data_IF_494621791128
#
_entry.id   IF_494621791128
#
_cell.length_a   1.000
_cell.length_b   1.000
_cell.length_c   1.000
_cell.angle_alpha   90.00
_cell.angle_beta   90.00
_cell.angle_gamma   90.00
#
_symmetry.space_group_name_H-M   'P 1'
#
loop_
_entity.id
_entity.type
_entity.pdbx_description
1 polymer ?
#
# COMPACT_ATOMS: atom_id res chain seq x y z
N UNK A 1 -34.62 -10.09 -0.01
CA UNK A 1 -33.48 -9.55 1.30
C UNK A 1 -33.12 -7.98 0.74
N UNK A 2 -34.09 -6.79 1.00
CA UNK A 2 -33.37 -5.61 0.51
C UNK A 2 -31.45 -5.39 1.53
N UNK A 3 -30.95 -5.21 0.08
CA UNK A 3 -29.50 -5.19 0.82
C UNK A 3 -29.40 -3.76 1.16
N UNK A 4 -29.14 -2.86 2.73
CA UNK A 4 -28.85 -1.95 3.40
C UNK A 4 -28.07 -0.91 2.26
N UNK A 5 -29.04 0.11 2.11
CA UNK A 5 -27.79 0.66 1.42
C UNK A 5 -26.38 1.27 1.98
N UNK A 6 -25.40 0.49 1.79
CA UNK A 6 -23.94 1.06 2.04
C UNK A 6 -23.75 2.19 2.41
N UNK A 7 -23.21 2.48 3.55
CA UNK A 7 -23.03 4.09 4.11
C UNK A 7 -21.67 4.81 3.40
N UNK A 8 -21.12 3.78 2.72
CA UNK A 8 -19.33 3.64 2.35
C UNK A 8 -19.95 4.41 0.77
N UNK A 9 -19.16 5.66 0.63
CA UNK A 9 -19.44 6.65 -0.50
C UNK A 9 -17.89 5.90 -1.09
N UNK A 10 -17.25 5.61 -0.99
CA UNK A 10 -15.63 5.20 -1.84
C UNK A 10 -16.57 3.94 -2.47
N UNK A 11 -15.86 3.67 -3.73
CA UNK A 11 -16.37 2.57 -4.13
C UNK A 11 -15.20 1.90 -4.62
N UNK A 12 -14.21 2.11 -5.30
CA UNK A 12 -12.90 1.15 -5.09
C UNK A 12 -12.25 2.25 -4.98
N UNK A 13 -10.30 1.63 -4.33
CA UNK A 13 -9.26 2.29 -4.85
C UNK A 13 -7.89 1.49 -5.36
N UNK A 14 -6.79 1.82 -6.11
CA UNK A 14 -5.73 1.26 -6.19
C UNK A 14 -4.60 2.15 -5.79
N UNK A 15 -3.75 2.06 -4.82
CA UNK A 15 -2.57 2.86 -4.73
C UNK A 15 -1.45 1.57 -5.11
N UNK A 16 -0.13 2.82 -5.03
CA UNK A 16 1.45 1.55 -5.06
C UNK A 16 2.32 2.32 -6.00
N UNK A 17 3.28 1.36 -6.39
CA UNK A 17 4.44 2.18 -7.12
C UNK A 17 4.52 1.49 -8.09
N UNK A 18 4.76 2.20 -9.63
CA UNK A 18 4.56 1.62 -10.60
C UNK A 18 6.40 1.41 -11.02
N UNK A 19 6.81 0.48 -11.86
CA UNK A 19 8.25 0.68 -12.69
C UNK A 19 8.91 1.45 -12.72
N UNK A 20 8.77 2.47 -12.77
CA UNK A 20 9.56 4.00 -12.83
C UNK A 20 9.84 4.33 -11.08
N UNK A 21 9.16 3.79 -10.46
CA UNK A 21 8.93 4.64 -9.61
C UNK A 21 8.29 5.41 -8.70
N UNK A 22 7.39 5.60 -9.31
CA UNK A 22 6.15 6.40 -9.29
C UNK A 22 5.05 6.35 -8.83
N UNK A 23 4.93 7.05 -7.19
CA UNK A 23 3.89 6.47 -6.89
C UNK A 23 2.39 7.06 -7.02
N UNK A 24 1.18 6.65 -7.10
CA UNK A 24 -0.02 6.77 -7.47
C UNK A 24 -1.55 6.37 -6.72
N UNK A 25 -2.19 7.08 -7.13
CA UNK A 25 -3.85 6.66 -6.23
C UNK A 25 -4.78 6.40 -7.47
N UNK A 26 -5.17 5.79 -7.61
CA UNK A 26 -6.60 5.41 -8.00
C UNK A 26 -7.74 5.26 -7.59
N UNK A 27 -9.00 6.25 -7.55
CA UNK A 27 -9.88 5.58 -6.90
C UNK A 27 -11.63 6.04 -7.51
N UNK A 28 -12.20 5.30 -6.99
CA UNK A 28 -13.57 5.51 -7.45
C UNK A 28 -14.92 5.91 -6.88
N UNK A 29 -15.59 6.87 -7.08
CA UNK A 29 -16.79 7.20 -5.59
C UNK A 29 -18.06 6.48 -6.65
N UNK A 30 -19.26 6.15 -5.12
CA UNK A 30 -20.21 6.35 -5.88
C UNK A 30 -20.93 7.56 -6.77
N UNK A 31 -22.30 7.00 -6.81
CA UNK A 31 -23.34 8.22 -7.21
C UNK A 31 -23.75 8.72 -6.36
N UNK A 32 -23.90 10.23 -6.81
CA UNK A 32 -24.30 10.89 -5.77
C UNK A 32 -23.25 11.35 -4.59
N UNK A 33 -22.37 11.20 -4.98
CA UNK A 33 -20.71 12.04 -3.98
C UNK A 33 -20.22 12.90 -4.55
N UNK A 34 -19.66 13.75 -3.94
CA UNK A 34 -18.70 15.05 -4.08
C UNK A 34 -17.55 14.66 -3.52
N UNK A 35 -16.49 14.95 -3.95
CA UNK A 35 -14.82 14.71 -3.28
C UNK A 35 -14.32 16.04 -3.32
N UNK A 36 -13.20 16.16 -1.93
CA UNK A 36 -12.46 17.51 -1.94
C UNK A 36 -10.96 16.58 -1.62
N UNK A 37 -9.90 17.36 -1.55
CA UNK A 37 -8.43 16.92 -1.20
C UNK A 37 -8.39 17.72 -0.45
N UNK A 38 -8.03 18.15 0.95
CA UNK A 38 -7.35 18.38 1.33
C UNK A 38 -6.01 18.12 2.16
N UNK A 39 -4.79 18.42 2.37
CA UNK A 39 -3.81 18.25 3.22
C UNK A 39 -3.38 18.53 4.15
N UNK A 40 -3.50 17.41 5.00
CA UNK A 40 -3.26 17.66 6.44
C UNK A 40 -1.32 17.87 6.88
N UNK A 41 -1.28 19.36 7.12
CA UNK A 41 0.21 19.62 7.17
C UNK A 41 0.43 19.23 9.02
N UNK A 42 -0.12 18.60 9.21
CA UNK A 42 0.26 18.12 10.94
C UNK A 42 0.97 16.99 10.61
N UNK A 43 0.11 16.01 9.85
CA UNK A 43 0.49 14.36 10.07
C UNK A 43 0.91 14.07 8.36
N UNK A 44 1.07 15.04 7.59
CA UNK A 44 1.50 14.91 5.92
C UNK A 44 0.92 14.30 5.33
N UNK A 45 -0.83 14.12 5.59
CA UNK A 45 -1.91 13.19 5.38
C UNK A 45 -2.86 13.86 4.28
N UNK A 46 -2.58 13.57 2.77
CA UNK A 46 -3.87 13.45 1.94
C UNK A 46 -5.04 12.74 2.21
N UNK A 47 -5.98 14.01 2.76
CA UNK A 47 -7.10 13.44 3.29
C UNK A 47 -8.07 13.86 2.04
N UNK A 48 -8.96 12.70 1.40
CA UNK A 48 -10.22 12.71 0.59
C UNK A 48 -11.09 12.46 1.15
N UNK A 49 -12.00 13.76 1.42
CA UNK A 49 -13.13 13.94 1.98
C UNK A 49 -14.31 13.49 0.54
N UNK A 50 -15.38 12.76 1.22
CA UNK A 50 -16.49 12.30 0.61
C UNK A 50 -17.84 12.66 0.90
N UNK A 51 -17.97 13.78 0.34
CA UNK A 51 -19.43 13.76 1.01
C UNK A 51 -20.95 13.53 0.23
N UNK A 52 -21.76 12.96 0.69
CA UNK A 52 -23.15 13.07 -0.09
C UNK A 52 -23.35 14.29 -0.85
N UNK A 53 -23.99 13.84 -1.99
CA UNK A 53 -24.33 15.19 -3.50
C UNK A 53 -25.42 14.99 -3.89
N UNK A 54 -26.67 15.55 -3.99
CA UNK A 54 -27.51 15.47 -4.98
C UNK A 54 -27.39 15.97 -6.07
N UNK A 55 -26.50 16.41 -6.78
CA UNK A 55 -26.05 16.15 -8.06
C UNK A 55 -24.61 15.25 -8.55
N UNK A 56 -25.42 14.41 -9.18
CA UNK A 56 -24.85 13.29 -10.20
C UNK A 56 -23.55 14.22 -10.68
N UNK A 57 -22.11 14.20 -9.93
CA UNK A 57 -21.47 14.65 -10.48
C UNK A 57 -21.16 13.46 -11.57
N UNK A 58 -20.83 13.92 -12.92
CA UNK A 58 -20.22 12.81 -13.83
C UNK A 58 -18.78 12.61 -14.17
N UNK A 59 -17.78 13.01 -13.04
CA UNK A 59 -16.58 12.29 -12.81
C UNK A 59 -16.86 11.60 -11.65
N UNK A 60 -16.27 10.13 -11.76
CA UNK A 60 -16.65 9.22 -10.31
C UNK A 60 -15.62 8.58 -10.66
N UNK A 61 -14.38 8.63 -11.52
CA UNK A 61 -12.92 8.51 -11.32
C UNK A 61 -12.02 9.02 -10.86
N UNK A 62 -10.65 9.09 -10.34
CA UNK A 62 -10.05 10.20 -10.13
C UNK A 62 -8.39 9.24 -10.03
N UNK A 63 -7.31 10.03 -10.60
CA UNK A 63 -6.09 9.54 -10.60
C UNK A 63 -4.89 10.69 -9.90
N UNK A 64 -4.28 10.16 -9.07
CA UNK A 64 -3.47 11.40 -8.29
C UNK A 64 -1.85 10.58 -8.80
N UNK A 65 -1.36 11.95 -9.02
CA UNK A 65 0.19 11.43 -8.28
C UNK A 65 0.42 11.21 -7.04
N UNK A 66 1.25 10.92 -6.53
CA UNK A 66 1.85 10.54 -5.29
C UNK A 66 2.98 11.19 -4.97
N UNK A 67 3.75 12.15 -4.02
CA UNK A 67 4.81 12.17 -3.41
C UNK A 67 5.25 11.62 -2.48
N UNK A 68 6.49 11.02 -2.41
CA UNK A 68 6.76 10.44 -1.03
C UNK A 68 7.62 11.52 -0.38
N UNK A 69 7.67 11.89 0.81
CA UNK A 69 8.21 13.06 1.67
C UNK A 69 9.16 12.31 2.80
N UNK A 70 10.11 12.33 3.23
CA UNK A 70 10.76 11.85 4.03
C UNK A 70 10.46 9.78 4.33
N UNK A 71 10.34 9.38 3.22
CA UNK A 71 9.97 8.20 2.64
C UNK A 71 8.91 8.09 3.19
N UNK A 72 7.39 8.65 3.59
CA UNK A 72 6.41 8.04 3.64
C UNK A 72 5.63 8.81 2.86
N UNK A 73 4.56 8.75 2.86
CA UNK A 73 3.00 9.37 2.59
C UNK A 73 1.91 8.69 2.71
N UNK A 74 1.15 9.23 3.55
CA UNK A 74 -0.60 8.93 4.18
C UNK A 74 -1.37 9.23 3.32
N UNK A 75 -2.41 8.92 3.05
CA UNK A 75 -3.93 8.95 2.26
C UNK A 75 -5.12 8.20 3.18
N UNK A 76 -5.76 10.02 3.52
CA UNK A 76 -7.03 8.76 3.78
C UNK A 76 -8.05 9.32 3.55
N UNK A 77 -9.16 8.67 3.33
CA UNK A 77 -10.51 8.68 2.58
C UNK A 77 -11.37 8.83 3.89
N UNK A 78 -12.22 10.35 4.17
CA UNK A 78 -12.86 10.96 5.38
C UNK A 78 -14.07 11.03 4.24
N UNK A 79 -15.03 9.27 5.01
CA UNK A 79 -16.60 9.45 4.87
C UNK A 79 -17.24 10.53 5.48
N UNK A 80 -18.47 11.18 5.34
CA UNK A 80 -19.02 12.23 5.81
C UNK A 80 -20.12 11.64 6.24
N UNK A 81 -20.41 10.86 5.98
CA UNK A 81 -21.78 9.92 6.05
C UNK A 81 -21.45 8.26 6.88
N UNK A 82 -20.37 8.14 7.63
CA UNK A 82 -20.04 7.17 8.43
C UNK A 82 -19.09 7.38 9.39
N UNK A 83 -18.53 6.89 10.71
CA UNK A 83 -17.61 6.54 10.79
C UNK A 83 -16.41 6.13 10.42
N UNK A 84 -16.47 5.15 9.53
CA UNK A 84 -15.73 4.91 8.17
C UNK A 84 -14.64 5.79 7.77
N UNK A 85 -13.10 6.01 8.38
CA UNK A 85 -12.50 6.87 7.56
C UNK A 85 -10.65 5.81 7.25
N UNK A 86 -11.21 4.96 6.38
CA UNK A 86 -9.72 3.90 5.78
C UNK A 86 -7.99 4.81 5.70
N UNK A 87 -7.31 4.58 6.08
CA UNK A 87 -6.44 5.21 6.34
C UNK A 87 -5.37 4.28 5.54
N UNK A 88 -4.47 4.55 4.91
CA UNK A 88 -3.34 4.27 3.74
C UNK A 88 -2.28 4.95 4.14
N UNK A 89 -0.94 4.42 4.88
CA UNK A 89 0.38 5.00 5.24
C UNK A 89 1.47 3.53 4.45
N UNK A 90 2.00 4.48 3.75
CA UNK A 90 3.09 3.89 2.50
C UNK A 90 4.33 4.27 3.43
N UNK A 91 5.49 3.43 3.92
CA UNK A 91 6.72 3.68 4.01
C UNK A 91 7.80 2.74 3.24
N UNK A 92 8.33 3.88 2.28
CA UNK A 92 9.00 3.21 1.15
C UNK A 92 10.31 4.14 0.88
N UNK A 93 11.16 3.60 -0.07
CA UNK A 93 12.52 4.59 -0.44
C UNK A 93 11.84 5.52 -1.46
N UNK A 94 12.35 7.11 -0.84
CA UNK A 94 12.14 7.84 -1.96
C UNK A 94 13.39 7.88 -3.35
N UNK A 95 12.91 6.92 -4.28
CA UNK A 95 13.98 6.75 -5.40
C UNK A 95 14.67 7.28 -5.89
N UNK A 96 14.25 8.78 -6.19
CA UNK A 96 14.83 10.27 -6.38
C UNK A 96 15.83 10.26 -5.84
N UNK A 97 15.72 9.77 -4.46
CA UNK A 97 16.51 10.59 -3.39
C UNK A 97 18.10 9.54 -2.79
N UNK A 98 17.29 8.29 -2.99
CA UNK A 98 18.54 6.87 -2.39
C UNK A 98 19.29 6.83 -3.40
N UNK A 99 20.84 7.39 -3.02
CA UNK A 99 21.98 7.27 -3.49
C UNK A 99 22.51 5.82 -3.25
N UNK A 100 22.24 4.81 -2.69
CA UNK A 100 22.78 3.75 -2.86
C UNK A 100 21.66 2.71 -3.80
N UNK A 101 22.45 2.15 -4.48
CA UNK A 101 21.88 0.69 -5.20
C UNK A 101 22.07 -0.19 -4.36
N UNK A 102 21.51 -0.39 -3.33
CA UNK A 102 20.79 -1.79 -2.64
C UNK A 102 20.09 -2.12 -3.91
N UNK A 103 20.03 -3.76 -3.91
CA UNK A 103 19.17 -4.40 -5.59
C UNK A 103 17.58 -3.97 -4.59
N UNK A 104 16.93 -3.51 -5.10
CA UNK A 104 15.82 -2.99 -4.55
C UNK A 104 15.15 -4.55 -5.58
N UNK A 105 14.67 -5.38 -5.21
CA UNK A 105 14.03 -6.82 -6.11
C UNK A 105 12.64 -6.49 -6.43
N UNK A 106 12.09 -5.71 -5.51
CA UNK A 106 10.25 -5.32 -6.14
C UNK A 106 10.82 -4.15 -7.22
N UNK A 107 9.83 -4.68 -8.43
CA UNK A 107 10.08 -3.75 -9.54
C UNK A 107 8.43 -2.42 -8.96
N UNK A 108 7.32 -3.37 -9.00
CA UNK A 108 5.95 -2.65 -8.61
C UNK A 108 5.23 -3.62 -7.97
N UNK A 109 4.07 -2.19 -7.20
CA UNK A 109 3.37 -2.97 -6.19
C UNK A 109 2.57 -2.35 -6.34
N UNK A 110 1.16 -3.01 -6.23
CA UNK A 110 -0.31 -2.06 -6.00
C UNK A 110 -1.45 -2.95 -4.74
N UNK A 111 -1.62 -2.09 -3.79
CA UNK A 111 -2.88 -2.33 -3.06
C UNK A 111 -3.90 -1.91 -3.55
N UNK A 112 -5.12 -3.09 -3.62
CA UNK A 112 -6.30 -2.10 -4.25
C UNK A 112 -7.60 -2.89 -3.26
N UNK A 113 -8.70 -2.51 -3.11
CA UNK A 113 -9.83 -2.52 -2.60
C UNK A 113 -10.77 -2.38 -3.66
N UNK A 114 -11.66 -4.01 -4.02
CA UNK A 114 -12.53 -3.73 -5.18
C UNK A 114 -13.95 -3.36 -4.36
N UNK A 115 -14.87 -3.29 -5.16
CA UNK A 115 -16.40 -2.78 -4.78
C UNK A 115 -17.04 -4.08 -3.45
N UNK A 116 -16.58 -4.88 -3.42
CA UNK A 116 -16.97 -6.12 -2.56
C UNK A 116 -15.71 -5.69 -1.10
N UNK A 117 -15.26 -5.04 -0.82
CA UNK A 117 -14.29 -4.72 0.27
C UNK A 117 -12.84 -5.50 0.28
N UNK A 118 -12.69 -6.22 -0.74
CA UNK A 118 -12.08 -7.16 -0.66
C UNK A 118 -10.27 -6.72 -0.83
N UNK A 119 -9.07 -6.54 0.17
CA UNK A 119 -8.17 -5.89 -0.47
C UNK A 119 -7.22 -7.10 -1.40
N UNK A 120 -6.58 -6.81 -2.47
CA UNK A 120 -5.53 -7.52 -3.02
C UNK A 120 -4.62 -6.51 -3.04
N UNK A 121 -3.23 -7.54 -3.14
CA UNK A 121 -2.13 -6.73 -3.26
C UNK A 121 -1.40 -7.81 -4.80
N UNK A 122 -1.19 -6.87 -5.69
CA UNK A 122 -0.34 -7.11 -7.22
C UNK A 122 0.82 -6.54 -7.07
N UNK A 123 1.89 -7.66 -7.43
CA UNK A 123 3.44 -7.15 -7.57
C UNK A 123 3.98 -7.95 -8.40
N UNK A 124 5.00 -7.55 -9.03
CA UNK A 124 5.97 -8.00 -9.82
C UNK A 124 7.71 -7.60 -9.47
N UNK A 125 8.49 -8.57 -9.28
CA UNK A 125 9.75 -8.37 -8.33
C UNK A 125 11.16 -8.63 -10.63
N UNK A 126 11.91 -8.47 -9.91
CA UNK A 126 13.18 -8.51 -10.57
C UNK A 126 13.39 -9.69 -11.36
N UNK A 127 13.91 -10.12 -12.56
CA UNK A 127 14.01 -11.86 -12.95
C UNK A 127 15.40 -12.67 -11.63
N UNK A 128 15.67 -13.49 -11.45
CA UNK A 128 15.92 -14.39 -10.47
C UNK A 128 15.72 -14.16 -9.24
N UNK A 129 14.41 -13.53 -8.91
CA UNK A 129 14.22 -13.26 -7.16
C UNK A 129 12.98 -14.54 -6.80
N UNK A 130 13.34 -15.38 -6.22
CA UNK A 130 12.56 -15.93 -5.21
C UNK A 130 11.94 -15.23 -4.15
N UNK A 131 10.38 -15.53 -4.24
CA UNK A 131 9.02 -15.36 -3.98
C UNK A 131 8.69 -15.89 -2.45
N UNK A 132 8.49 -15.61 -1.22
CA UNK A 132 8.28 -16.36 0.02
C UNK A 132 7.02 -15.93 0.52
N UNK A 133 6.18 -16.13 1.19
CA UNK A 133 4.98 -15.44 1.50
C UNK A 133 4.73 -16.09 3.20
N UNK A 134 4.67 -15.33 4.48
CA UNK A 134 4.95 -15.68 5.64
C UNK A 134 4.07 -14.61 6.35
N UNK A 135 3.31 -14.93 7.39
CA UNK A 135 2.19 -14.19 8.67
C UNK A 135 3.35 -14.47 9.85
N UNK A 136 3.73 -13.40 9.65
CA UNK A 136 4.28 -13.35 11.39
C UNK A 136 3.29 -12.76 12.26
N UNK A 137 2.90 -14.17 13.13
CA UNK A 137 1.81 -14.14 14.51
C UNK A 137 2.38 -13.15 15.32
N UNK A 138 3.19 -13.10 15.65
CA UNK A 138 3.67 -12.10 16.84
C UNK A 138 3.51 -11.01 16.43
N UNK A 139 4.06 -10.33 15.30
CA UNK A 139 3.80 -9.02 15.27
C UNK A 139 2.60 -8.54 13.95
N UNK A 140 1.87 -9.46 13.49
CA UNK A 140 0.77 -9.40 12.94
C UNK A 140 0.80 -8.53 11.54
N UNK A 141 1.86 -9.85 10.74
CA UNK A 141 1.95 -8.63 9.68
C UNK A 141 2.62 -9.59 8.78
N UNK A 142 1.73 -9.30 7.22
CA UNK A 142 2.24 -10.34 6.13
C UNK A 142 3.74 -9.68 5.62
N UNK A 143 4.25 -10.63 5.08
CA UNK A 143 5.85 -10.90 5.26
C UNK A 143 5.91 -11.39 3.54
N UNK A 144 6.66 -10.59 2.74
CA UNK A 144 6.94 -11.15 1.36
C UNK A 144 8.07 -10.77 1.33
N UNK A 145 8.97 -12.15 1.46
CA UNK A 145 10.25 -12.00 1.68
C UNK A 145 10.55 -12.17 -0.01
N UNK A 146 11.64 -11.61 -0.38
CA UNK A 146 12.29 -11.13 -1.58
C UNK A 146 13.80 -11.52 -1.47
N UNK A 147 14.52 -13.08 -1.95
CA UNK A 147 15.65 -13.44 -2.41
C UNK A 147 16.20 -13.35 -3.72
N UNK A 148 17.69 -13.98 -3.85
CA UNK A 148 17.70 -13.72 -4.94
C UNK A 148 17.98 -15.50 -5.01
N UNK A 149 17.41 -15.71 -6.20
CA UNK A 149 17.17 -17.45 -6.74
C UNK A 149 16.12 -17.73 -7.93
N UNK A 150 16.75 -18.44 -8.51
CA UNK A 150 16.06 -18.73 -10.12
C UNK A 150 14.60 -19.01 -9.47
N UNK A 151 13.21 -18.16 -10.61
CA UNK A 151 11.93 -18.27 -10.56
C UNK A 151 11.53 -18.35 -12.09
N UNK A 152 10.89 -19.08 -12.59
CA UNK A 152 9.61 -18.67 -13.43
C UNK A 152 8.66 -17.65 -13.43
N UNK A 153 8.55 -17.27 -12.17
CA UNK A 153 7.49 -16.23 -12.39
C UNK A 153 7.82 -14.93 -11.32
N UNK A 154 7.40 -13.87 -12.01
CA UNK A 154 7.64 -12.14 -12.04
C UNK A 154 6.96 -11.27 -11.31
N UNK A 155 5.72 -12.08 -11.81
CA UNK A 155 4.58 -11.59 -11.03
C UNK A 155 3.60 -12.10 -10.11
N UNK A 156 2.90 -11.19 -9.04
CA UNK A 156 2.36 -12.29 -8.34
C UNK A 156 1.02 -11.59 -7.34
N UNK A 157 0.11 -12.11 -7.22
CA UNK A 157 -0.99 -11.42 -6.61
C UNK A 157 -1.70 -12.35 -5.19
N UNK A 158 -2.31 -11.72 -4.34
CA UNK A 158 -2.77 -11.92 -3.24
C UNK A 158 -3.82 -11.23 -2.62
N UNK A 159 -4.90 -12.15 -2.24
CA UNK A 159 -5.99 -11.52 -1.43
C UNK A 159 -5.41 -11.55 -0.22
N UNK A 160 -5.94 -10.26 0.83
CA UNK A 160 -5.49 -10.09 1.95
C UNK A 160 -6.66 -10.02 2.56
N UNK A 161 -6.46 -10.55 4.11
CA UNK A 161 -7.75 -10.73 4.95
C UNK A 161 -7.75 -9.60 5.53
N UNK A 162 -8.21 -8.56 5.82
CA UNK A 162 -8.38 -7.46 7.02
C UNK A 162 -9.15 -7.37 7.80
N UNK A 163 -9.08 -8.02 9.16
CA UNK A 163 -9.78 -8.20 10.51
C UNK A 163 -10.54 -6.90 10.93
N UNK A 164 -11.46 -6.84 11.10
CA UNK A 164 -12.32 -5.81 11.81
C UNK A 164 -11.99 -5.16 12.93
N UNK A 165 -11.54 -3.57 13.01
CA UNK A 165 -10.84 -3.30 14.25
C UNK A 165 -9.42 -3.75 14.46
N UNK A 166 -8.63 -4.00 13.42
CA UNK A 166 -7.21 -4.04 13.23
C UNK A 166 -6.64 -3.71 12.06
N UNK A 167 -5.35 -3.21 12.11
CA UNK A 167 -4.64 -2.85 10.87
C UNK A 167 -4.28 -3.92 10.43
N UNK A 168 -4.50 -3.90 8.78
CA UNK A 168 -3.74 -4.87 7.89
C UNK A 168 -2.43 -3.97 7.99
N UNK A 169 -0.87 -5.03 7.62
CA UNK A 169 0.14 -5.04 7.90
C UNK A 169 1.15 -5.43 6.83
N UNK A 170 1.60 -4.96 6.30
CA UNK A 170 2.43 -5.72 5.03
C UNK A 170 3.81 -5.55 5.21
N UNK A 171 4.65 -6.18 5.09
CA UNK A 171 6.40 -5.88 4.88
C UNK A 171 6.94 -6.29 3.58
N UNK A 172 7.63 -5.55 2.94
CA UNK A 172 8.23 -6.65 1.74
C UNK A 172 9.70 -6.46 2.50
N UNK A 173 10.26 -7.91 2.49
CA UNK A 173 11.58 -8.00 2.93
C UNK A 173 12.79 -8.19 2.22
N UNK A 174 13.97 -7.87 1.66
CA UNK A 174 14.61 -7.57 0.99
C UNK A 174 15.97 -8.07 1.32
N UNK A 175 15.89 -9.60 1.20
CA UNK A 175 17.04 -9.94 1.81
C UNK A 175 18.69 -9.93 0.73
N UNK A 176 19.21 -8.73 1.05
CA UNK A 176 20.52 -8.10 0.58
C UNK A 176 21.24 -9.42 1.44
N UNK A 177 22.77 -10.03 0.97
CA UNK A 177 23.29 -11.25 1.10
C UNK A 177 24.80 -9.70 1.15
N UNK A 178 24.74 -8.58 1.64
CA UNK A 178 25.51 -8.24 2.16
C UNK A 178 25.86 -8.26 3.91
N UNK A 179 26.04 -9.64 4.15
CA UNK A 179 26.86 -9.28 5.43
C UNK A 179 28.10 -9.41 5.17
N UNK A 180 28.97 -8.05 5.86
CA UNK A 180 30.21 -8.08 6.51
C UNK A 180 30.54 -8.64 6.86
N UNK A 181 31.50 -9.29 6.73
CA UNK A 181 32.19 -10.30 7.86
C UNK A 181 32.56 -9.50 9.16
N UNK A 182 31.81 -9.15 9.73
CA UNK A 182 32.06 -8.49 10.88
C UNK A 182 30.81 -7.63 11.61
N UNK A 183 29.40 -8.03 10.75
CA UNK A 183 28.16 -7.57 11.65
C UNK A 183 27.91 -8.90 12.15
N UNK A 184 27.19 -8.53 13.31
CA UNK A 184 26.57 -9.96 14.36
C UNK A 184 25.53 -10.81 13.79
N UNK A 185 26.24 -12.09 13.61
CA UNK A 185 25.30 -13.29 12.99
C UNK A 185 24.02 -13.12 14.03
N UNK A 186 23.32 -12.93 15.18
CA UNK A 186 22.26 -12.78 15.96
C UNK A 186 21.50 -11.65 16.04
N UNK A 187 21.60 -11.06 14.77
CA UNK A 187 20.87 -9.59 14.42
C UNK A 187 19.48 -10.35 14.12
N UNK A 188 18.46 -10.51 14.73
CA UNK A 188 17.22 -11.59 14.35
C UNK A 188 15.86 -10.79 13.21
N UNK A 189 17.08 -9.50 13.30
CA UNK A 189 16.26 -8.45 12.19
C UNK A 189 17.12 -7.36 11.10
N UNK A 190 17.25 -8.54 9.94
CA UNK A 190 17.82 -7.93 8.73
C UNK A 190 17.34 -6.48 8.58
N UNK A 191 18.40 -5.34 8.90
CA UNK A 191 18.05 -4.02 9.17
C UNK A 191 16.84 -3.75 8.50
N UNK A 192 16.41 -2.60 9.73
CA UNK A 192 15.01 -2.05 9.12
C UNK A 192 14.70 -1.54 7.56
N UNK A 193 15.98 -1.40 7.42
CA UNK A 193 16.39 -0.67 5.58
C UNK A 193 16.14 -1.47 4.54
N UNK A 194 15.71 -2.56 5.02
CA UNK A 194 15.49 -3.62 4.17
C UNK A 194 13.98 -4.06 4.40
N UNK A 195 13.24 -3.58 5.04
CA UNK A 195 11.66 -4.07 5.09
C UNK A 195 10.82 -3.18 4.45
N UNK A 196 11.10 -3.15 2.73
CA UNK A 196 10.57 -1.44 1.87
C UNK A 196 10.22 -2.49 0.95
N UNK A 197 8.88 -1.73 0.00
CA UNK A 197 7.96 -0.97 1.08
C UNK A 197 7.13 -1.56 2.22
N UNK A 198 6.76 -1.01 3.24
CA UNK A 198 6.04 -0.79 4.56
C UNK A 198 4.40 -0.83 4.37
N UNK A 199 3.25 -1.27 4.56
CA UNK A 199 2.07 -0.75 3.96
C UNK A 199 1.36 -1.26 5.28
N UNK A 200 0.63 0.31 5.57
CA UNK A 200 -0.37 -0.42 6.79
C UNK A 200 -1.62 0.33 6.30
N UNK A 201 -2.92 -0.57 6.51
CA UNK A 201 -4.13 0.28 6.17
C UNK A 201 -5.10 -0.55 7.66
N UNK A 202 -5.52 0.93 7.90
CA UNK A 202 -7.05 1.58 8.99
C UNK A 202 -7.70 0.97 8.57
#
# INVERSE_FOLDING_TARGET
>A
MSEEPSSDLLDTYKIGRDEHGAYFLDYSIKENTQTETVIDPSTNTKNIYLYPSDNNSSKRKFTQDLTIEDNQFNVGFVNMKSAHQPQISIIDDNRFLAKSSKVNKLDKYTISKNKEGVIILDFSVKKNVRVDFVFNEASKIHEIHLEQGKSPKTVFSRVLEKVDGRALKLDFINHNNTFKTGDDPDDPDGLESNRKPRIIII
#
